data_IF_656351076284
#
_entry.id   IF_656351076284
#
_cell.length_a   1.000
_cell.length_b   1.000
_cell.length_c   1.000
_cell.angle_alpha   90.00
_cell.angle_beta   90.00
_cell.angle_gamma   90.00
#
_symmetry.space_group_name_H-M   'P 1'
#
loop_
_entity.id
_entity.type
_entity.pdbx_description
1 polymer ?
#
# COMPACT_ATOMS: atom_id res chain seq x y z
N UNK A 1 -45.23 20.94 -56.22
CA UNK A 1 -44.10 22.19 -55.42
C UNK A 1 -44.09 22.27 -53.87
N UNK A 2 -43.55 21.27 -53.57
CA UNK A 2 -43.73 21.42 -51.60
C UNK A 2 -42.33 21.39 -51.22
N UNK A 3 -41.39 22.21 -50.50
CA UNK A 3 -40.66 22.08 -49.87
C UNK A 3 -40.69 22.06 -48.04
N UNK A 4 -40.38 20.91 -48.13
CA UNK A 4 -40.46 20.30 -46.32
C UNK A 4 -38.76 20.86 -46.10
N UNK A 5 -39.00 21.97 -45.07
CA UNK A 5 -37.91 22.05 -43.78
C UNK A 5 -37.54 21.61 -43.18
N UNK A 6 -36.44 20.81 -42.74
CA UNK A 6 -35.89 20.62 -41.82
C UNK A 6 -35.32 20.87 -40.78
N UNK A 7 -35.47 20.67 -39.38
CA UNK A 7 -35.13 21.56 -38.27
C UNK A 7 -33.49 21.24 -37.76
N UNK A 8 -33.15 22.46 -37.12
CA UNK A 8 -31.63 22.14 -37.35
C UNK A 8 -31.08 21.10 -35.89
N UNK A 9 -29.98 20.21 -36.17
CA UNK A 9 -29.82 19.48 -35.07
C UNK A 9 -29.16 20.13 -34.01
N UNK A 10 -29.18 19.77 -33.03
CA UNK A 10 -28.74 20.21 -31.30
C UNK A 10 -27.92 19.25 -31.25
N UNK A 11 -26.38 20.24 -31.73
CA UNK A 11 -25.28 19.65 -31.04
C UNK A 11 -25.31 19.42 -29.14
N UNK A 12 -25.58 17.82 -29.02
CA UNK A 12 -25.22 17.68 -28.17
C UNK A 12 -23.44 17.70 -27.99
N UNK A 13 -23.33 18.32 -26.63
CA UNK A 13 -22.09 18.88 -26.05
C UNK A 13 -21.17 17.64 -25.91
N UNK A 14 -19.97 16.82 -26.30
CA UNK A 14 -19.72 16.33 -25.51
C UNK A 14 -19.25 16.63 -24.60
N UNK A 15 -19.11 15.69 -23.21
CA UNK A 15 -18.86 16.20 -21.81
C UNK A 15 -17.75 15.25 -21.85
N UNK A 16 -16.52 15.52 -21.61
CA UNK A 16 -15.49 14.78 -21.65
C UNK A 16 -15.53 13.76 -20.48
N UNK A 17 -15.69 12.81 -20.41
CA UNK A 17 -15.63 11.51 -19.26
C UNK A 17 -13.90 11.63 -18.75
N UNK A 18 -14.29 12.30 -17.98
CA UNK A 18 -13.06 12.26 -16.66
C UNK A 18 -13.32 10.81 -16.81
N UNK A 19 -12.46 9.75 -17.36
CA UNK A 19 -12.53 8.78 -16.50
C UNK A 19 -12.03 8.26 -15.38
N UNK A 20 -12.72 8.19 -14.61
CA UNK A 20 -12.86 8.13 -12.92
C UNK A 20 -11.53 6.86 -12.62
N UNK A 21 -10.25 7.64 -12.76
CA UNK A 21 -9.44 6.60 -12.06
C UNK A 21 -9.37 5.92 -10.92
N UNK A 22 -10.51 4.90 -10.79
CA UNK A 22 -10.35 4.32 -9.88
C UNK A 22 -9.37 3.58 -8.98
N UNK A 23 -8.33 5.04 -8.65
CA UNK A 23 -6.79 4.27 -7.89
C UNK A 23 -6.68 3.25 -6.92
N UNK A 24 -6.70 1.86 -7.59
CA UNK A 24 -6.45 1.02 -6.40
C UNK A 24 -5.00 1.38 -5.81
N UNK A 25 -5.01 1.59 -4.64
CA UNK A 25 -3.71 2.13 -4.06
C UNK A 25 -3.19 0.75 -3.57
N UNK A 26 -2.03 0.80 -3.68
CA UNK A 26 -1.03 -0.72 -2.92
C UNK A 26 -0.20 0.47 -1.93
N UNK A 27 0.60 0.20 -0.70
CA UNK A 27 1.56 0.63 -0.55
C UNK A 27 3.08 -0.16 -0.97
N UNK A 28 4.11 0.05 -1.01
CA UNK A 28 5.24 -0.53 -0.92
C UNK A 28 5.79 0.47 0.50
N UNK A 29 6.12 -0.89 1.01
CA UNK A 29 6.48 -0.84 2.42
C UNK A 29 7.97 -1.07 2.58
N UNK A 30 9.01 0.34 2.97
CA UNK A 30 10.71 -0.09 3.35
C UNK A 30 11.00 -0.76 4.31
N UNK A 31 12.40 -2.06 4.11
CA UNK A 31 12.32 -2.83 5.57
C UNK A 31 13.91 -2.20 4.95
N UNK A 32 14.57 -1.24 5.61
CA UNK A 32 16.05 -1.26 5.61
C UNK A 32 16.46 -2.31 6.26
N UNK A 33 17.70 -2.87 6.26
CA UNK A 33 18.32 -3.80 7.03
C UNK A 33 19.57 -2.62 7.28
N UNK A 34 19.90 -2.62 8.48
CA UNK A 34 21.20 -1.92 8.53
C UNK A 34 22.09 -2.65 8.63
N UNK A 35 22.93 -2.33 8.10
CA UNK A 35 24.69 -2.81 8.38
C UNK A 35 25.07 -3.30 9.49
N UNK A 36 25.38 -4.62 9.85
CA UNK A 36 26.29 -4.90 11.45
C UNK A 36 25.55 -5.84 12.32
N UNK A 37 25.43 -6.91 12.37
CA UNK A 37 25.17 -7.64 13.83
C UNK A 37 26.41 -8.01 14.44
N UNK A 38 26.42 -7.36 15.58
CA UNK A 38 26.99 -9.02 16.72
C UNK A 38 26.41 -8.81 17.29
N UNK A 39 26.82 -9.36 18.53
CA UNK A 39 25.62 -9.72 19.94
C UNK A 39 26.77 -10.23 21.30
N UNK A 40 26.14 -8.39 21.75
CA UNK A 40 26.61 -8.37 23.04
C UNK A 40 26.38 -8.57 23.50
N UNK A 41 26.68 -10.28 24.79
CA UNK A 41 26.88 -10.91 25.75
C UNK A 41 27.20 -9.89 26.85
N UNK A 42 26.11 -9.55 27.93
CA UNK A 42 26.70 -9.47 29.16
C UNK A 42 25.82 -9.64 30.61
N UNK A 43 26.66 -9.95 31.28
CA UNK A 43 26.28 -10.97 32.58
C UNK A 43 25.46 -10.59 33.22
N UNK A 44 24.89 -10.80 34.45
CA UNK A 44 23.76 -10.93 35.55
C UNK A 44 24.50 -10.07 36.48
N UNK A 45 24.10 -9.54 37.35
CA UNK A 45 24.41 -9.67 39.29
C UNK A 45 23.00 -9.16 40.05
N UNK A 46 22.87 -10.11 40.87
CA UNK A 46 21.97 -10.40 41.43
C UNK A 46 22.00 -9.31 42.17
N UNK A 47 21.29 -8.47 43.20
CA UNK A 47 20.66 -7.99 44.66
C UNK A 47 19.23 -7.80 44.68
N UNK A 48 18.58 -8.96 45.73
CA UNK A 48 17.39 -9.00 46.32
C UNK A 48 17.47 -8.13 47.67
N UNK A 49 16.09 -8.04 48.53
CA UNK A 49 15.33 -6.67 48.36
C UNK A 49 15.33 -6.36 49.82
N UNK A 50 13.97 -5.23 49.82
CA UNK A 50 13.54 -5.59 50.69
C UNK A 50 12.36 -5.18 50.68
N UNK A 51 10.97 -5.61 50.84
CA UNK A 51 9.72 -5.97 51.67
C UNK A 51 9.23 -4.43 51.71
N UNK A 52 7.78 -3.74 51.07
CA UNK A 52 7.07 -2.30 51.49
C UNK A 52 5.75 -2.69 50.39
N UNK A 53 4.97 -3.18 51.66
CA UNK A 53 3.29 -2.91 50.99
C UNK A 53 2.69 -1.26 50.88
N UNK A 54 2.17 -1.23 49.99
CA UNK A 54 1.48 -0.05 49.65
C UNK A 54 0.52 -0.43 48.71
N UNK A 55 -0.55 -0.31 48.90
CA UNK A 55 -1.64 -0.54 48.08
C UNK A 55 -1.84 -0.16 46.67
N UNK A 56 -1.08 -1.24 45.70
CA UNK A 56 -1.60 -1.04 44.42
C UNK A 56 -2.92 -0.16 43.96
N UNK A 57 -3.01 1.35 43.71
CA UNK A 57 -3.83 1.83 43.18
C UNK A 57 -3.67 1.25 41.21
N UNK A 58 -4.91 0.42 41.70
CA UNK A 58 -5.41 0.25 40.16
C UNK A 58 -5.69 1.54 39.30
N UNK A 59 -4.65 1.71 38.67
CA UNK A 59 -4.89 3.07 37.94
C UNK A 59 -4.78 2.28 36.54
N UNK A 60 -6.05 2.17 35.95
CA UNK A 60 -7.08 1.69 35.02
C UNK A 60 -6.37 2.55 33.46
N UNK A 61 -5.17 2.20 32.71
CA UNK A 61 -4.90 2.28 31.97
C UNK A 61 -5.76 2.65 30.89
N UNK A 62 -6.63 4.23 30.67
CA UNK A 62 -7.29 4.30 29.80
C UNK A 62 -6.14 5.09 28.50
N UNK A 63 -6.55 4.02 27.60
CA UNK A 63 -5.19 3.89 26.11
C UNK A 63 -5.86 5.00 25.69
N UNK A 64 -4.19 5.64 26.14
CA UNK A 64 -4.06 7.13 25.27
C UNK A 64 -4.43 7.28 24.16
N UNK A 65 -6.09 7.94 23.86
CA UNK A 65 -6.58 7.74 22.56
C UNK A 65 -5.59 8.36 21.48
N UNK A 66 -5.40 7.38 20.33
CA UNK A 66 -4.51 7.87 19.01
C UNK A 66 -4.87 9.45 18.61
N UNK A 67 -3.89 10.10 18.96
CA UNK A 67 -4.08 11.20 17.92
C UNK A 67 -3.69 11.33 16.86
N UNK A 68 -4.29 11.71 15.89
CA UNK A 68 -3.71 11.74 13.95
C UNK A 68 -3.79 13.40 14.20
N UNK A 69 -1.72 14.21 13.84
CA UNK A 69 -1.94 15.15 13.64
C UNK A 69 -1.95 15.78 12.29
N UNK A 70 -2.42 16.32 11.28
CA UNK A 70 -2.50 17.10 10.37
C UNK A 70 -1.28 17.37 9.78
N UNK A 71 -0.41 17.25 8.96
CA UNK A 71 0.90 17.84 8.51
C UNK A 71 0.53 18.95 7.09
N UNK A 72 0.35 19.64 7.13
CA UNK A 72 0.35 20.68 5.91
C UNK A 72 0.89 20.44 5.02
N UNK A 73 0.91 20.26 3.38
CA UNK A 73 1.32 19.85 2.17
C UNK A 73 0.97 20.86 1.44
N UNK A 74 2.08 21.27 0.45
CA UNK A 74 2.09 22.59 -0.94
C UNK A 74 1.32 21.98 -1.73
N UNK A 75 0.31 21.58 -1.93
CA UNK A 75 -0.86 21.10 -2.50
C UNK A 75 -2.23 21.60 -2.14
N UNK A 76 -3.01 22.22 -3.22
CA UNK A 76 -4.47 22.35 -2.64
C UNK A 76 -5.53 21.67 -3.34
N UNK A 77 -5.36 21.41 -4.39
CA UNK A 77 -6.26 20.22 -5.37
C UNK A 77 -5.27 19.28 -5.44
N UNK A 78 -5.63 18.12 -5.33
CA UNK A 78 -5.34 16.69 -5.89
C UNK A 78 -5.55 15.63 -5.19
N UNK A 79 -4.47 14.59 -5.55
CA UNK A 79 -4.58 13.14 -4.23
C UNK A 79 -2.84 12.60 -4.30
N UNK A 80 -2.97 12.34 -2.98
CA UNK A 80 -1.21 11.88 -2.34
C UNK A 80 -1.64 9.90 -2.28
N UNK A 81 -1.37 9.41 -3.65
CA UNK A 81 -1.33 8.37 -3.65
C UNK A 81 -0.08 7.63 -3.10
N UNK A 82 1.04 7.68 -2.76
CA UNK A 82 1.54 6.75 -2.07
C UNK A 82 3.15 7.64 -0.39
N UNK A 83 2.72 7.37 0.25
CA UNK A 83 3.55 7.90 1.36
C UNK A 83 4.74 6.70 1.79
N UNK A 84 6.08 7.05 1.80
CA UNK A 84 7.14 6.52 2.37
C UNK A 84 8.25 7.04 3.50
N UNK A 85 8.79 5.99 4.72
CA UNK A 85 9.41 7.40 5.28
C UNK A 85 10.79 6.23 5.55
N UNK A 86 11.96 7.41 5.40
CA UNK A 86 13.10 7.03 6.14
C UNK A 86 13.43 6.65 7.31
N UNK A 87 13.02 8.23 7.65
CA UNK A 87 13.30 8.49 9.17
C UNK A 87 12.36 9.43 9.61
N UNK A 88 11.88 9.70 11.17
CA UNK A 88 11.60 10.62 11.47
C UNK A 88 11.99 12.38 10.65
N UNK A 89 12.69 12.56 9.73
CA UNK A 89 13.08 13.68 9.41
C UNK A 89 13.21 13.95 7.40
N UNK A 90 12.67 12.51 7.57
CA UNK A 90 12.93 12.06 5.80
C UNK A 90 12.23 11.28 5.77
N UNK A 91 11.02 11.97 4.23
CA UNK A 91 9.86 11.08 4.51
C UNK A 91 9.30 11.62 2.57
N UNK A 92 9.12 10.96 1.64
CA UNK A 92 8.32 11.27 0.67
C UNK A 92 6.98 11.13 0.49
N UNK A 93 6.25 11.88 -0.04
CA UNK A 93 4.80 11.36 -0.93
C UNK A 93 4.98 12.21 -2.25
N UNK A 94 4.27 10.75 -3.32
CA UNK A 94 3.33 11.15 -4.19
C UNK A 94 2.05 11.42 -4.62
N UNK A 95 2.07 11.62 -5.74
CA UNK A 95 0.63 12.01 -6.06
C UNK A 95 0.57 12.83 -7.35
N UNK A 96 -0.48 13.33 -7.13
CA UNK A 96 -1.01 14.53 -8.76
C UNK A 96 -1.69 15.73 -7.74
N UNK A 97 -1.35 16.84 -8.88
CA UNK A 97 -2.26 17.83 -8.29
C UNK A 97 -2.99 18.42 -9.52
N UNK A 98 -4.27 18.99 -9.09
CA UNK A 98 -5.24 19.91 -10.32
C UNK A 98 -4.42 21.22 -10.18
N UNK A 99 -4.25 21.69 -11.94
CA UNK A 99 -3.70 23.08 -11.71
C UNK A 99 -5.00 23.83 -12.78
N UNK A 100 -5.60 23.02 -13.18
CA UNK A 100 -7.13 23.15 -13.45
C UNK A 100 -8.28 22.23 -13.80
N UNK A 101 -9.23 22.59 -14.22
CA UNK A 101 -9.97 21.73 -14.58
C UNK A 101 -9.75 20.42 -15.54
N UNK A 102 -8.86 20.72 -16.34
CA UNK A 102 -8.39 19.56 -17.27
C UNK A 102 -7.15 19.27 -17.00
N UNK A 103 -6.07 20.06 -16.50
CA UNK A 103 -4.93 19.45 -15.80
C UNK A 103 -4.30 19.28 -15.07
N UNK A 104 -3.85 18.21 -15.34
CA UNK A 104 -3.52 17.44 -13.88
C UNK A 104 -1.67 16.94 -14.17
N UNK A 105 -1.03 17.74 -12.78
CA UNK A 105 0.58 17.05 -12.97
C UNK A 105 1.19 16.23 -11.63
N UNK A 106 1.82 15.66 -11.96
CA UNK A 106 2.30 14.42 -11.28
C UNK A 106 3.49 15.47 -9.92
N UNK A 107 3.54 14.78 -8.70
CA UNK A 107 4.09 16.13 -7.74
C UNK A 107 4.84 14.56 -6.93
N UNK A 108 5.84 15.39 -6.32
CA UNK A 108 6.69 14.49 -5.39
C UNK A 108 6.97 15.54 -4.08
N UNK A 109 6.76 14.71 -3.07
CA UNK A 109 7.08 16.18 -1.70
C UNK A 109 8.08 15.54 -0.84
N UNK A 110 8.53 16.16 -0.48
CA UNK A 110 9.82 15.48 0.24
C UNK A 110 9.70 15.82 1.84
N UNK A 111 9.85 14.90 2.77
CA UNK A 111 9.30 15.98 4.37
C UNK A 111 11.12 16.37 5.18
N UNK A 112 11.20 17.07 5.69
CA UNK A 112 12.68 17.43 5.89
C UNK A 112 13.13 17.64 7.43
N UNK A 113 11.65 17.11 8.07
CA UNK A 113 12.00 17.06 9.60
C UNK A 113 10.79 18.19 10.04
N UNK A 114 10.53 18.76 9.09
CA UNK A 114 9.91 20.29 9.58
C UNK A 114 8.76 20.77 9.21
N UNK A 115 8.55 20.40 7.23
CA UNK A 115 7.54 20.99 6.69
C UNK A 115 7.74 19.78 5.48
N UNK A 116 6.69 19.69 4.63
CA UNK A 116 6.61 19.23 3.24
C UNK A 116 6.84 20.52 2.51
N UNK A 117 7.35 20.17 1.60
CA UNK A 117 8.13 21.11 0.79
C UNK A 117 8.11 19.70 -1.07
N UNK A 118 7.71 20.73 -2.01
CA UNK A 118 7.70 20.37 -3.46
C UNK A 118 9.42 20.19 -3.76
N UNK A 119 9.44 18.90 -4.12
CA UNK A 119 10.82 18.57 -4.74
C UNK A 119 10.49 18.87 -6.19
N UNK A 120 11.81 18.21 -6.86
CA UNK A 120 11.67 18.37 -8.24
C UNK A 120 10.49 18.27 -8.70
N UNK A 121 10.10 18.18 -9.98
CA UNK A 121 8.62 18.08 -11.09
C UNK A 121 9.40 16.32 -11.59
N UNK A 122 7.95 15.76 -11.19
CA UNK A 122 8.33 13.62 -11.86
C UNK A 122 7.67 14.88 -13.80
N UNK A 123 8.37 13.60 -14.21
CA UNK A 123 7.91 13.27 -15.63
C UNK A 123 6.96 13.60 -16.34
N UNK A 124 6.73 14.04 -16.95
CA UNK A 124 5.34 14.59 -17.62
C UNK A 124 4.39 13.24 -17.72
N UNK A 125 2.89 12.95 -17.50
CA UNK A 125 2.43 11.72 -17.56
C UNK A 125 2.99 10.52 -16.54
N UNK A 126 3.79 10.82 -15.36
CA UNK A 126 4.19 10.01 -14.64
C UNK A 126 3.41 9.35 -13.88
N UNK A 127 2.24 10.20 -13.62
CA UNK A 127 0.90 9.72 -12.50
C UNK A 127 1.15 8.81 -11.30
N UNK A 128 1.73 8.87 -10.52
CA UNK A 128 2.66 7.94 -9.38
C UNK A 128 1.23 7.41 -8.63
N UNK A 129 1.27 5.57 -8.44
CA UNK A 129 0.49 5.33 -8.45
C UNK A 129 0.90 4.59 -6.68
N UNK A 130 2.34 4.51 -6.68
CA UNK A 130 3.06 3.55 -5.60
C UNK A 130 4.36 3.84 -5.20
N UNK A 131 5.09 4.09 -4.37
CA UNK A 131 6.68 4.40 -4.33
C UNK A 131 7.20 3.25 -3.33
N UNK A 132 8.37 3.50 -3.70
CA UNK A 132 9.43 2.69 -2.85
C UNK A 132 10.52 3.63 -2.30
N UNK A 133 11.22 3.44 -1.35
CA UNK A 133 12.21 4.69 -1.22
C UNK A 133 13.27 3.86 -0.39
N UNK A 134 14.74 3.38 -0.87
CA UNK A 134 15.39 2.14 -0.22
C UNK A 134 16.41 3.49 0.02
N UNK A 135 16.68 4.81 -0.31
CA UNK A 135 17.64 5.82 0.06
C UNK A 135 17.05 7.43 0.11
N UNK A 136 17.41 8.24 0.18
CA UNK A 136 17.33 9.41 0.00
C UNK A 136 17.85 9.44 -1.89
N UNK A 137 18.57 8.58 -2.09
CA UNK A 137 19.28 9.08 -3.46
C UNK A 137 18.77 7.57 -4.87
N UNK A 138 17.57 6.62 -3.92
CA UNK A 138 17.08 5.59 -4.62
C UNK A 138 15.90 5.54 -4.27
N UNK A 139 14.66 6.39 -5.32
CA UNK A 139 13.68 5.96 -5.09
C UNK A 139 12.76 5.92 -6.27
N UNK A 140 11.66 4.64 -5.87
CA UNK A 140 11.16 4.46 -7.34
C UNK A 140 9.61 4.34 -7.29
N UNK A 141 8.91 5.09 -8.12
CA UNK A 141 7.42 5.30 -8.24
C UNK A 141 6.84 4.57 -9.29
N UNK A 142 5.94 4.00 -9.16
CA UNK A 142 5.04 3.30 -10.38
C UNK A 142 3.64 3.74 -10.90
N UNK A 143 3.35 3.33 -11.96
CA UNK A 143 1.85 3.93 -12.31
C UNK A 143 1.74 3.93 -13.57
N UNK A 144 1.45 5.43 -14.28
CA UNK A 144 1.30 5.51 -15.94
C UNK A 144 2.64 4.99 -16.29
N UNK A 145 3.51 5.08 -15.68
CA UNK A 145 4.85 5.09 -16.09
C UNK A 145 5.82 4.71 -14.50
N UNK A 146 6.97 4.19 -15.26
CA UNK A 146 7.80 4.20 -13.74
C UNK A 146 8.62 4.95 -13.93
N UNK A 147 9.76 5.74 -13.21
CA UNK A 147 10.30 6.51 -12.32
C UNK A 147 10.99 6.30 -11.51
N UNK A 148 12.74 6.85 -11.71
CA UNK A 148 13.58 6.61 -10.85
C UNK A 148 14.40 7.94 -10.16
N UNK A 149 14.25 8.39 -9.18
CA UNK A 149 15.15 9.30 -8.50
C UNK A 149 16.55 8.59 -7.97
N UNK A 150 17.46 9.22 -8.57
CA UNK A 150 18.58 9.01 -8.28
C UNK A 150 19.42 10.19 -7.40
N UNK A 151 18.72 10.71 -6.34
CA UNK A 151 19.19 11.86 -5.76
C UNK A 151 18.83 13.38 -6.56
N UNK A 152 19.10 13.25 -7.48
CA UNK A 152 19.33 14.97 -8.29
C UNK A 152 18.26 14.82 -9.54
N UNK A 153 17.95 13.90 -10.09
CA UNK A 153 16.87 13.89 -11.13
C UNK A 153 15.99 12.98 -11.38
N UNK A 154 14.46 12.64 -11.58
CA UNK A 154 13.37 12.08 -12.02
C UNK A 154 13.82 11.71 -13.48
N UNK A 155 14.42 9.77 -13.68
CA UNK A 155 14.64 9.42 -14.82
C UNK A 155 12.76 8.15 -15.38
N UNK A 156 12.68 8.32 -16.53
CA UNK A 156 11.29 7.42 -16.83
C UNK A 156 12.05 6.23 -17.50
N UNK A 157 11.76 4.97 -16.89
CA UNK A 157 12.37 3.52 -17.42
C UNK A 157 10.89 2.93 -18.09
N UNK A 158 11.00 2.47 -19.50
CA UNK A 158 10.15 1.47 -19.66
C UNK A 158 9.98 0.48 -19.03
N UNK A 159 8.11 -0.03 -19.13
CA UNK A 159 8.34 -1.25 -18.08
C UNK A 159 8.05 -2.41 -19.43
N UNK A 160 8.71 -3.66 -19.23
CA UNK A 160 8.65 -4.89 -20.40
C UNK A 160 7.16 -5.01 -20.58
N UNK A 161 7.39 -5.49 -22.15
CA UNK A 161 6.05 -5.56 -22.69
C UNK A 161 5.39 -7.23 -21.78
N UNK A 162 3.77 -7.07 -22.01
CA UNK A 162 3.92 -8.45 -21.52
C UNK A 162 2.70 -9.30 -22.93
N UNK A 163 2.64 -10.69 -22.97
CA UNK A 163 1.97 -11.40 -23.77
C UNK A 163 0.54 -10.30 -23.79
N UNK A 164 -0.14 -10.58 -22.32
CA UNK A 164 -1.77 -10.16 -22.01
C UNK A 164 -1.43 -8.40 -22.25
N UNK A 165 -0.66 -7.92 -22.68
CA UNK A 165 -0.79 -6.41 -22.94
C UNK A 165 -0.08 -5.29 -21.75
N UNK A 166 -0.75 -4.30 -21.99
CA UNK A 166 -0.42 -3.38 -21.14
C UNK A 166 -0.26 -3.40 -20.07
N UNK A 167 0.99 -3.54 -19.38
CA UNK A 167 0.77 -3.20 -18.13
C UNK A 167 0.46 -2.15 -17.06
N UNK A 168 -0.25 -2.84 -16.44
CA UNK A 168 -0.40 -1.55 -14.87
C UNK A 168 -0.28 -2.11 -13.79
N UNK A 169 1.23 -1.16 -13.05
CA UNK A 169 1.82 -1.47 -11.86
C UNK A 169 0.90 -0.96 -10.93
N UNK A 170 0.80 -1.54 -9.65
CA UNK A 170 -0.57 -1.14 -8.89
C UNK A 170 0.80 -0.84 -7.43
N UNK A 171 1.97 -1.89 -7.22
CA UNK A 171 2.73 -1.51 -6.23
C UNK A 171 3.99 -1.31 -6.72
N UNK A 172 5.35 -1.25 -5.84
CA UNK A 172 6.71 -1.43 -6.15
C UNK A 172 7.95 -1.77 -4.50
N UNK A 173 8.55 -2.72 -4.63
CA UNK A 173 9.12 -2.46 -3.56
C UNK A 173 10.80 -2.59 -4.11
N UNK A 174 11.37 -2.43 -3.19
CA UNK A 174 12.99 -2.65 -3.59
C UNK A 174 13.81 -3.27 -2.87
N UNK A 175 14.69 -4.16 -3.05
CA UNK A 175 15.90 -5.08 -2.15
C UNK A 175 16.72 -4.53 -1.90
N UNK A 176 17.52 -5.21 -0.78
CA UNK A 176 19.22 -4.54 -0.71
C UNK A 176 20.27 -4.79 -1.28
N UNK A 177 19.94 -5.73 -2.33
CA UNK A 177 20.84 -5.35 -3.95
C UNK A 177 21.04 -4.64 -4.71
N UNK A 178 19.71 -3.85 -3.99
CA UNK A 178 19.55 -2.35 -5.67
C UNK A 178 18.76 -2.66 -6.27
N UNK A 179 17.54 -3.67 -6.66
CA UNK A 179 16.60 -4.58 -7.67
C UNK A 179 15.25 -3.46 -6.89
N UNK A 180 14.92 -3.45 -8.02
CA UNK A 180 13.15 -2.90 -8.06
C UNK A 180 12.42 -4.03 -8.40
N UNK A 181 11.08 -4.13 -7.39
CA UNK A 181 10.06 -4.98 -8.12
C UNK A 181 8.53 -4.44 -8.31
N UNK A 182 8.17 -4.76 -9.56
CA UNK A 182 6.88 -4.06 -9.35
C UNK A 182 5.54 -4.80 -9.92
N UNK A 183 4.43 -5.31 -9.57
CA UNK A 183 3.31 -5.85 -9.32
C UNK A 183 2.20 -4.92 -9.42
N UNK A 184 1.22 -5.58 -10.58
CA UNK A 184 0.14 -5.39 -11.01
C UNK A 184 -0.27 -6.54 -12.07
N UNK A 185 -1.25 -5.72 -12.94
CA UNK A 185 -2.07 -6.50 -13.86
C UNK A 185 -1.27 -6.00 -15.61
N UNK A 186 -1.43 -6.84 -16.52
CA UNK A 186 -1.63 -6.55 -17.34
C UNK A 186 -2.53 -7.06 -18.01
N UNK A 187 -3.36 -6.14 -18.90
CA UNK A 187 -4.52 -6.07 -19.71
C UNK A 187 -4.56 -5.43 -21.11
N UNK A 188 -5.51 -6.21 -22.00
CA UNK A 188 -6.05 -5.48 -23.28
C UNK A 188 -6.96 -5.54 -23.72
N UNK A 189 -7.56 -4.83 -24.89
CA UNK A 189 -8.60 -5.06 -25.15
C UNK A 189 -9.75 -6.63 -25.64
N UNK A 190 -8.93 -7.86 -24.82
CA UNK A 190 -9.77 -9.10 -24.62
C UNK A 190 -9.36 -9.23 -23.44
N UNK A 191 -8.25 -9.06 -22.69
CA UNK A 191 -8.06 -9.39 -21.37
C UNK A 191 -8.27 -8.34 -20.47
N UNK A 192 -9.60 -7.52 -20.53
CA UNK A 192 -10.24 -6.90 -19.77
C UNK A 192 -10.28 -6.95 -18.24
N UNK A 193 -10.09 -7.91 -17.88
CA UNK A 193 -10.10 -8.43 -16.39
C UNK A 193 -8.50 -8.36 -15.89
N UNK A 194 -8.01 -8.43 -16.64
CA UNK A 194 -6.41 -8.48 -16.84
C UNK A 194 -5.65 -9.58 -16.00
N UNK A 195 -4.64 -10.01 -16.53
CA UNK A 195 -3.48 -11.34 -15.26
C UNK A 195 -2.45 -10.50 -14.91
N UNK A 196 -2.83 -11.10 -13.04
CA UNK A 196 -1.30 -10.97 -12.74
C UNK A 196 0.19 -10.70 -12.82
N UNK A 197 0.53 -9.63 -13.17
CA UNK A 197 2.24 -9.39 -13.68
C UNK A 197 3.46 -8.65 -12.63
N UNK A 198 4.46 -9.55 -13.14
CA UNK A 198 4.93 -9.04 -11.83
C UNK A 198 6.47 -8.57 -12.84
N UNK A 199 7.28 -7.64 -12.49
CA UNK A 199 8.39 -7.35 -13.18
C UNK A 199 9.70 -7.04 -12.17
N UNK A 200 10.96 -7.11 -12.59
CA UNK A 200 11.98 -6.72 -11.98
C UNK A 200 13.16 -6.21 -12.77
N UNK A 201 13.73 -4.92 -12.23
CA UNK A 201 14.69 -4.27 -12.51
C UNK A 201 16.34 -4.66 -11.89
N UNK A 202 16.81 -4.58 -13.16
CA UNK A 202 18.35 -5.20 -13.35
C UNK A 202 19.37 -4.46 -12.99
N UNK A 203 19.04 -2.94 -12.96
CA UNK A 203 19.94 -2.20 -12.92
C UNK A 203 20.20 -1.11 -14.23
N UNK A 204 19.59 -1.71 -15.23
CA UNK A 204 19.19 -1.25 -16.95
C UNK A 204 17.65 -1.17 -17.17
N UNK A 205 17.20 -2.52 -16.87
CA UNK A 205 16.15 -2.29 -17.34
C UNK A 205 15.01 -3.50 -16.77
N UNK A 206 13.88 -3.08 -16.96
CA UNK A 206 12.92 -3.74 -16.10
C UNK A 206 12.49 -5.35 -17.08
N UNK A 207 12.06 -6.27 -16.55
CA UNK A 207 11.94 -7.56 -17.01
C UNK A 207 10.78 -8.74 -16.55
N UNK A 208 9.82 -8.66 -17.51
CA UNK A 208 8.47 -9.63 -17.08
C UNK A 208 9.15 -11.04 -16.25
N UNK A 209 8.52 -11.24 -15.25
CA UNK A 209 8.71 -12.16 -14.88
C UNK A 209 7.60 -13.84 -15.25
N UNK A 210 8.29 -14.44 -15.22
CA UNK A 210 7.19 -15.66 -15.33
C UNK A 210 6.50 -16.15 -14.02
N UNK A 211 5.03 -16.22 -13.78
CA UNK A 211 4.85 -16.85 -13.15
C UNK A 211 3.83 -17.78 -12.84
N UNK A 212 3.08 -18.83 -11.98
CA UNK A 212 2.73 -19.90 -11.74
C UNK A 212 1.63 -19.48 -12.44
N UNK A 213 0.67 -20.35 -13.37
CA UNK A 213 -0.78 -20.43 -13.68
C UNK A 213 -1.48 -19.73 -12.36
N UNK A 214 -2.30 -18.45 -12.58
CA UNK A 214 -3.24 -18.04 -11.39
C UNK A 214 -4.57 -17.54 -12.26
N UNK A 215 -4.69 -17.80 -13.41
CA UNK A 215 -5.61 -17.07 -14.19
C UNK A 215 -5.94 -16.09 -14.35
N UNK A 216 -7.00 -15.52 -14.15
CA UNK A 216 -7.64 -13.42 -14.53
C UNK A 216 -7.40 -13.28 -12.79
N UNK A 217 -6.62 -12.24 -12.77
CA UNK A 217 -6.52 -11.49 -11.79
C UNK A 217 -5.29 -10.32 -11.32
N UNK A 218 -5.23 -9.86 -10.57
CA UNK A 218 -4.12 -8.67 -10.19
C UNK A 218 -3.56 -8.67 -8.84
N UNK A 219 -2.05 -8.16 -8.82
CA UNK A 219 -1.37 -7.88 -7.74
C UNK A 219 -1.49 -6.79 -7.06
N UNK A 220 -1.94 -6.64 -6.26
CA UNK A 220 -1.99 -5.19 -5.37
C UNK A 220 -0.67 -4.62 -4.42
N UNK A 221 -0.25 -5.91 -3.94
CA UNK A 221 1.10 -5.45 -3.31
C UNK A 221 2.16 -6.72 -2.94
N UNK A 222 3.34 -5.90 -2.84
CA UNK A 222 4.53 -6.37 -2.66
C UNK A 222 5.38 -6.03 -1.71
N UNK A 223 6.23 -6.48 -0.94
CA UNK A 223 6.73 -6.68 -0.20
C UNK A 223 8.33 -7.19 -0.18
N UNK A 224 9.44 -7.11 0.55
CA UNK A 224 10.91 -8.04 0.17
C UNK A 224 11.17 -7.81 1.48
N UNK A 225 11.37 -9.53 1.98
CA UNK A 225 12.40 -9.36 3.10
C UNK A 225 13.97 -9.59 2.75
N UNK A 226 14.03 -10.27 1.68
CA UNK A 226 15.59 -10.52 1.38
C UNK A 226 15.25 -10.48 -0.54
N UNK A 227 16.75 -10.33 -1.19
CA UNK A 227 16.44 -10.12 -2.83
C UNK A 227 16.08 -11.61 -3.29
N UNK A 228 15.86 -12.66 -2.38
CA UNK A 228 15.22 -14.18 -2.46
C UNK A 228 14.16 -14.26 -1.45
N UNK A 229 13.91 -13.49 -0.91
CA UNK A 229 12.22 -13.85 0.06
C UNK A 229 11.48 -12.63 -0.23
N UNK A 230 10.95 -12.80 -1.54
CA UNK A 230 9.49 -11.50 -2.05
C UNK A 230 8.37 -11.99 -1.87
N UNK A 231 7.09 -11.51 -1.17
CA UNK A 231 5.98 -11.71 -1.05
C UNK A 231 5.11 -10.73 -2.27
N UNK A 232 4.31 -11.19 -2.74
CA UNK A 232 3.45 -10.38 -3.38
C UNK A 232 1.67 -10.82 -3.47
N UNK A 233 0.85 -9.76 -3.20
CA UNK A 233 -0.79 -10.54 -3.06
C UNK A 233 -1.43 -9.73 -3.67
N UNK A 234 -3.06 -9.90 -3.82
CA UNK A 234 -3.84 -9.42 -4.71
C UNK A 234 -5.07 -10.68 -4.88
N UNK A 235 -5.67 -10.82 -6.33
CA UNK A 235 -6.68 -11.47 -6.22
C UNK A 235 -6.76 -12.42 -7.32
N UNK A 236 -7.26 -13.70 -7.16
CA UNK A 236 -7.42 -14.41 -8.51
C UNK A 236 -8.80 -14.57 -8.82
N UNK A 237 -9.21 -13.77 -9.72
CA UNK A 237 -10.55 -13.98 -10.40
C UNK A 237 -11.32 -15.09 -10.62
N UNK A 238 -12.54 -15.15 -10.55
CA UNK A 238 -13.68 -16.29 -10.55
C UNK A 238 -13.42 -16.38 -11.84
N UNK A 239 -13.46 -18.07 -12.32
CA UNK A 239 -13.87 -18.27 -13.31
C UNK A 239 -15.16 -18.21 -13.60
N UNK A 240 -15.97 -18.03 -13.54
CA UNK A 240 -17.48 -17.93 -13.33
C UNK A 240 -17.91 -17.32 -12.62
N UNK A 241 -19.45 -16.64 -12.96
CA UNK A 241 -20.08 -15.92 -12.05
C UNK A 241 -20.40 -16.52 -10.51
N UNK A 242 -20.21 -17.40 -10.51
CA UNK A 242 -20.81 -18.53 -9.47
C UNK A 242 -19.51 -18.96 -8.74
N UNK A 243 -18.15 -18.28 -8.80
CA UNK A 243 -16.99 -19.40 -8.28
C UNK A 243 -16.59 -18.02 -7.27
N UNK A 244 -16.55 -17.95 -6.15
CA UNK A 244 -15.68 -16.64 -5.53
C UNK A 244 -14.26 -16.19 -6.17
N UNK A 245 -14.50 -14.87 -6.05
CA UNK A 245 -13.18 -14.40 -6.32
C UNK A 245 -12.16 -15.04 -5.10
N UNK A 246 -11.11 -15.15 -4.81
CA UNK A 246 -9.99 -16.08 -3.75
C UNK A 246 -9.17 -14.73 -3.76
N UNK A 247 -8.56 -15.00 -2.79
CA UNK A 247 -7.32 -14.35 -2.55
C UNK A 247 -5.79 -14.78 -2.99
N UNK A 248 -4.85 -14.23 -3.50
CA UNK A 248 -3.77 -14.34 -4.14
C UNK A 248 -2.90 -14.08 -3.21
N UNK A 249 -1.61 -15.15 -2.98
CA UNK A 249 -0.34 -15.11 -2.52
C UNK A 249 0.64 -15.34 -3.30
N UNK A 250 1.29 -15.17 -4.07
CA UNK A 250 2.99 -15.28 -4.76
C UNK A 250 3.83 -15.44 -3.65
N UNK A 251 5.12 -16.26 -3.71
CA UNK A 251 6.26 -16.06 -3.01
C UNK A 251 7.00 -16.24 -4.02
N UNK A 252 8.03 -15.55 -4.06
CA UNK A 252 9.53 -15.69 -4.85
C UNK A 252 10.28 -16.23 -4.19
N UNK A 253 11.38 -16.91 -4.15
CA UNK A 253 12.45 -18.35 -3.67
C UNK A 253 13.59 -17.53 -3.89
N UNK A 254 14.11 -16.99 -4.36
CA UNK A 254 15.47 -16.51 -5.16
C UNK A 254 15.11 -16.84 -6.69
N UNK A 255 14.85 -17.86 -7.12
CA UNK A 255 15.12 -18.26 -7.94
C UNK A 255 12.99 -18.85 -8.92
N UNK A 256 12.06 -18.53 -8.67
CA UNK A 256 11.04 -18.56 -9.20
C UNK A 256 9.46 -18.05 -7.99
N UNK A 257 9.19 -17.76 -9.01
CA UNK A 257 7.37 -17.68 -8.41
C UNK A 257 6.29 -18.58 -7.98
N UNK A 258 6.22 -18.70 -6.73
CA UNK A 258 5.80 -20.05 -6.49
C UNK A 258 3.69 -19.53 -5.66
N UNK A 259 2.92 -19.85 -6.40
CA UNK A 259 1.40 -19.56 -5.60
C UNK A 259 1.79 -20.53 -4.32
N UNK A 260 1.19 -19.38 -3.37
CA UNK A 260 1.05 -19.74 -1.77
C UNK A 260 -0.40 -19.71 -1.45
N UNK A 261 -0.51 -21.38 -0.80
CA UNK A 261 -1.88 -21.56 -0.29
C UNK A 261 -2.43 -20.09 0.81
N UNK A 262 -3.49 -19.45 0.29
CA UNK A 262 -4.39 -18.40 1.17
C UNK A 262 -5.62 -18.79 1.68
N UNK A 263 -5.52 -19.14 3.20
CA UNK A 263 -6.62 -19.59 3.56
C UNK A 263 -7.98 -18.64 3.87
N UNK A 264 -8.90 -18.57 3.79
CA UNK A 264 -10.40 -17.92 3.90
C UNK A 264 -11.33 -18.36 4.08
N UNK A 265 -12.58 -17.63 4.41
CA UNK A 265 -13.94 -17.98 4.51
C UNK A 265 -14.10 -19.09 3.21
N UNK A 266 -14.81 -20.03 3.39
CA UNK A 266 -15.44 -20.65 2.43
C UNK A 266 -16.35 -19.84 2.02
N UNK A 267 -16.68 -19.86 0.20
CA UNK A 267 -17.79 -19.56 -0.40
C UNK A 267 -17.95 -18.01 -0.25
N UNK A 268 -16.77 -17.30 0.19
CA UNK A 268 -16.72 -15.46 0.44
C UNK A 268 -15.55 -15.13 -0.83
N UNK A 269 -16.37 -14.09 -1.39
CA UNK A 269 -15.07 -13.07 -2.16
C UNK A 269 -13.63 -12.76 -1.08
N UNK A 270 -12.83 -12.85 -1.74
CA UNK A 270 -11.78 -12.76 -0.64
C UNK A 270 -10.62 -12.11 -1.44
N UNK A 271 -10.04 -11.19 -1.10
CA UNK A 271 -8.57 -10.66 -1.76
C UNK A 271 -7.19 -9.89 -0.51
N UNK A 272 -6.80 -9.96 -0.97
CA UNK A 272 -5.33 -8.75 -0.50
C UNK A 272 -5.49 -7.17 -0.92
N UNK A 273 -5.03 -6.62 -0.50
CA UNK A 273 -4.97 -4.88 -0.93
C UNK A 273 -3.67 -5.18 -0.08
N UNK A 274 -3.18 -5.41 0.65
CA UNK A 274 -1.69 -4.78 1.07
C UNK A 274 -0.67 -6.16 2.05
N UNK A 275 0.58 -5.90 1.73
CA UNK A 275 1.32 -7.02 2.57
C UNK A 275 2.65 -6.36 2.91
N UNK A 276 2.93 -6.83 4.26
CA UNK A 276 4.16 -6.34 4.48
C UNK A 276 4.89 -7.29 5.41
N UNK A 277 6.31 -7.72 5.26
CA UNK A 277 6.80 -8.72 6.26
C UNK A 277 7.99 -7.71 6.76
N UNK A 278 7.51 -8.48 8.32
CA UNK A 278 8.46 -7.57 9.20
C UNK A 278 9.55 -8.36 9.27
N UNK A 279 9.53 -9.74 9.53
CA UNK A 279 11.12 -10.83 9.45
C UNK A 279 10.33 -11.68 8.38
N UNK A 280 11.26 -12.70 7.90
CA UNK A 280 11.16 -13.59 7.24
C UNK A 280 10.14 -14.61 7.69
N UNK A 281 9.65 -14.82 9.16
CA UNK A 281 8.69 -15.36 10.19
C UNK A 281 7.70 -14.27 10.69
N UNK A 282 7.79 -13.23 10.31
CA UNK A 282 6.60 -12.33 10.46
C UNK A 282 5.88 -11.16 9.83
N UNK A 283 5.33 -12.06 8.71
CA UNK A 283 4.50 -11.44 7.31
C UNK A 283 2.89 -11.27 7.81
N UNK A 284 2.37 -10.04 7.31
CA UNK A 284 0.93 -9.82 7.64
C UNK A 284 0.50 -9.96 6.31
N UNK A 285 -0.57 -9.73 5.48
CA UNK A 285 -1.85 -9.91 4.45
C UNK A 285 -2.61 -9.38 5.13
N UNK A 286 -3.48 -7.74 4.38
CA UNK A 286 -4.90 -7.60 4.34
C UNK A 286 -5.41 -7.36 3.49
N UNK A 287 -6.85 -7.50 3.68
CA UNK A 287 -7.50 -6.89 2.64
C UNK A 287 -8.86 -7.19 3.01
N UNK A 288 -9.70 -7.43 2.22
CA UNK A 288 -11.58 -7.66 2.43
C UNK A 288 -11.96 -8.86 2.15
N UNK A 289 -12.78 -9.30 3.07
CA UNK A 289 -13.74 -10.65 2.46
C UNK A 289 -15.04 -9.78 2.20
N UNK A 290 -15.94 -10.54 1.17
CA UNK A 290 -17.37 -10.06 1.16
C UNK A 290 -18.18 -11.54 1.11
N UNK A 291 -19.05 -11.56 2.30
CA UNK A 291 -20.50 -12.64 2.26
C UNK A 291 -21.51 -12.35 2.55
N UNK A 292 -22.64 -12.76 1.33
CA UNK A 292 -24.10 -12.02 1.35
C UNK A 292 -24.35 -10.52 1.01
N UNK A 293 -22.83 -9.82 0.27
CA UNK A 293 -23.33 -8.56 0.00
C UNK A 293 -22.21 -7.90 1.42
N UNK A 294 -21.67 -8.41 2.20
CA UNK A 294 -21.52 -7.38 3.00
C UNK A 294 -19.92 -7.78 3.27
N UNK A 295 -19.09 -6.13 2.85
CA UNK A 295 -17.88 -6.31 3.32
C UNK A 295 -17.16 -6.27 4.25
N UNK A 296 -16.22 -7.25 4.58
CA UNK A 296 -15.55 -7.21 6.29
C UNK A 296 -13.97 -7.30 5.93
N UNK A 297 -13.21 -6.68 7.04
CA UNK A 297 -11.87 -6.41 7.28
C UNK A 297 -11.39 -8.11 6.70
N UNK A 298 -10.30 -8.24 6.43
CA UNK A 298 -9.67 -9.96 5.96
C UNK A 298 -7.54 -9.63 6.38
N UNK A 299 -7.31 -10.22 7.23
CA UNK A 299 -6.16 -10.31 7.55
C UNK A 299 -5.52 -11.96 7.95
N UNK A 300 -4.56 -12.07 7.01
CA UNK A 300 -3.82 -13.05 7.22
C UNK A 300 -2.34 -13.25 8.04
N UNK A 301 -2.20 -13.82 8.75
CA UNK A 301 -0.42 -13.57 9.29
C UNK A 301 0.48 -14.92 8.77
N UNK A 302 1.51 -14.86 8.17
CA UNK A 302 1.95 -16.03 7.77
C UNK A 302 3.87 -15.82 8.45
N UNK A 303 4.40 -16.99 8.54
CA UNK A 303 5.41 -17.56 9.24
C UNK A 303 6.47 -17.82 8.37
N UNK A 304 6.47 -17.29 7.31
CA UNK A 304 7.36 -17.86 5.75
C UNK A 304 6.94 -18.96 5.43
N UNK A 305 6.14 -19.74 6.29
CA UNK A 305 5.99 -21.16 5.59
C UNK A 305 4.45 -21.53 5.61
N UNK A 306 3.79 -21.33 6.72
CA UNK A 306 2.30 -21.43 6.93
C UNK A 306 1.37 -19.90 7.05
N UNK A 307 0.19 -20.04 6.32
CA UNK A 307 -0.67 -18.57 6.69
C UNK A 307 -1.77 -18.90 7.56
N UNK A 308 -1.98 -17.84 8.66
CA UNK A 308 -3.30 -18.26 9.10
C UNK A 308 -4.54 -17.43 9.06
N UNK A 309 -5.50 -17.15 9.36
CA UNK A 309 -6.27 -16.45 9.70
C UNK A 309 -6.39 -15.45 10.88
N UNK A 310 -5.78 -14.67 10.64
CA UNK A 310 -5.90 -13.46 11.67
C UNK A 310 -7.52 -13.00 12.34
N UNK A 311 -7.89 -12.99 13.14
CA UNK A 311 -9.44 -12.53 13.81
C UNK A 311 -9.48 -11.15 13.92
N UNK A 312 -10.45 -10.65 12.62
CA UNK A 312 -10.84 -9.13 12.83
C UNK A 312 -12.18 -8.80 13.42
N UNK A 313 -12.32 -7.40 13.65
CA UNK A 313 -13.95 -7.29 14.30
C UNK A 313 -14.33 -7.18 12.78
N UNK A 314 -16.00 -7.52 13.41
CA UNK A 314 -17.20 -7.34 12.55
C UNK A 314 -17.00 -5.91 12.32
N UNK A 315 -16.37 -5.02 11.33
CA UNK A 315 -17.17 -3.45 10.76
C UNK A 315 -17.41 -3.24 9.23
N UNK A 316 -18.38 -2.82 9.50
CA UNK A 316 -19.05 -2.84 8.12
C UNK A 316 -18.32 -2.23 6.96
N UNK A 317 -18.33 -2.40 6.32
CA UNK A 317 -17.22 -2.05 4.36
C UNK A 317 -15.55 -1.67 4.86
N UNK A 318 -15.34 -2.42 5.93
CA UNK A 318 -13.89 -2.27 6.61
C UNK A 318 -12.53 -2.59 6.36
N UNK A 319 -13.11 -2.79 4.71
CA UNK A 319 -11.67 -3.41 4.18
C UNK A 319 -10.32 -2.75 4.14
N UNK A 320 -9.60 -3.51 4.20
CA UNK A 320 -7.88 -2.99 4.71
C UNK A 320 -7.49 -2.66 3.75
N UNK A 321 -6.08 -1.73 3.42
CA UNK A 321 -5.22 -1.58 2.30
C UNK A 321 -3.82 -1.59 2.88
N UNK A 322 -3.70 -1.50 3.94
CA UNK A 322 -1.75 -1.31 4.18
C UNK A 322 -1.72 -2.12 5.60
N UNK A 323 -0.97 -2.21 5.84
CA UNK A 323 -0.25 -2.72 7.17
C UNK A 323 1.16 -2.72 7.48
N UNK A 324 0.96 -2.42 8.83
CA UNK A 324 2.54 -1.73 9.32
C UNK A 324 2.59 -2.32 10.75
N UNK A 325 4.32 -1.95 11.20
CA UNK A 325 4.53 -1.96 12.25
C UNK A 325 5.30 -0.98 12.67
N UNK A 326 5.07 -0.48 13.65
CA UNK A 326 5.24 0.67 14.66
C UNK A 326 6.83 0.15 15.44
N UNK A 327 7.69 1.05 15.92
CA UNK A 327 9.18 0.67 16.29
C UNK A 327 8.88 0.76 17.98
N UNK A 328 7.79 0.36 18.47
CA UNK A 328 7.31 -0.34 19.77
C UNK A 328 6.88 -1.52 19.52
N UNK A 329 6.72 -2.04 18.42
CA UNK A 329 6.15 -3.37 17.99
C UNK A 329 5.11 -3.52 17.43
N UNK A 330 4.33 -2.75 17.89
CA UNK A 330 2.54 -2.45 17.15
C UNK A 330 1.87 -2.60 15.89
N UNK A 331 1.78 -3.85 15.63
CA UNK A 331 1.41 -3.79 13.94
C UNK A 331 -0.56 -2.95 13.97
N UNK A 332 -0.17 -2.06 13.29
CA UNK A 332 -1.37 -1.50 12.94
C UNK A 332 -2.09 -1.61 10.87
N UNK A 333 -3.51 -1.89 10.90
CA UNK A 333 -3.98 -2.23 9.16
C UNK A 333 -5.06 -0.42 9.02
N UNK A 334 -4.77 -0.41 7.79
CA UNK A 334 -5.93 1.21 7.58
C UNK A 334 -6.38 0.69 6.27
N UNK A 335 -7.51 1.52 5.79
CA UNK A 335 -8.35 1.11 5.30
C UNK A 335 -9.42 1.95 5.13
N UNK A 336 -10.54 1.09 4.47
CA UNK A 336 -12.06 1.90 4.79
C UNK A 336 -12.54 1.68 2.90
N UNK A 337 -13.87 2.44 3.03
CA UNK A 337 -14.38 2.22 1.55
C UNK A 337 -14.99 3.84 1.76
N UNK A 338 -14.72 4.82 0.71
CA UNK A 338 -15.10 6.23 0.47
C UNK A 338 -14.54 6.71 2.15
N UNK A 339 -15.13 7.72 2.03
CA UNK A 339 -15.42 8.45 3.37
C UNK A 339 -15.28 7.90 4.90
N UNK A 340 -14.95 6.50 4.99
CA UNK A 340 -15.34 5.63 6.05
C UNK A 340 -13.71 4.67 6.28
N UNK A 341 -12.90 5.26 6.85
CA UNK A 341 -11.75 4.87 7.32
C UNK A 341 -11.89 4.03 8.20
N UNK A 342 -11.32 2.99 7.71
CA UNK A 342 -11.07 1.52 8.98
C UNK A 342 -9.85 1.80 9.47
N UNK A 343 -9.55 1.56 10.59
CA UNK A 343 -8.02 1.77 11.65
C UNK A 343 -8.26 0.30 12.42
N UNK A 344 -7.70 -0.61 12.34
CA UNK A 344 -7.33 -1.36 13.30
C UNK A 344 -6.01 -1.72 14.04
N UNK A 345 -5.81 -2.56 15.49
CA UNK A 345 -4.74 -2.56 15.97
C UNK A 345 -4.03 -4.36 16.49
N UNK A 346 -3.02 -4.81 15.78
CA UNK A 346 -3.08 -6.15 16.50
C UNK A 346 -2.86 -5.99 18.02
N UNK A 347 -3.79 -7.26 18.71
CA UNK A 347 -3.47 -7.41 20.34
C UNK A 347 -3.21 -8.94 20.50
N UNK A 348 -1.90 -9.27 20.46
CA UNK A 348 -0.85 -9.75 20.73
C UNK A 348 -1.66 -10.96 22.20
N UNK A 349 -2.25 -10.51 23.10
CA UNK A 349 -2.61 -11.43 24.21
C UNK A 349 -3.62 -11.69 23.69
N UNK A 350 -4.55 -11.12 23.11
CA UNK A 350 -6.10 -11.78 22.43
C UNK A 350 -5.90 -12.49 21.10
N UNK A 351 -5.16 -12.34 20.45
CA UNK A 351 -4.66 -12.82 19.13
C UNK A 351 -5.71 -12.68 18.32
N UNK A 352 -6.00 -11.46 18.34
CA UNK A 352 -7.12 -10.74 17.00
C UNK A 352 -6.59 -9.27 16.75
N UNK A 353 -7.28 -8.84 15.74
CA UNK A 353 -7.22 -7.39 16.30
C UNK A 353 -9.01 -6.29 16.51
N UNK A 354 -8.55 -5.38 17.27
CA UNK A 354 -8.97 -4.69 17.91
C UNK A 354 -9.21 -3.43 17.33
N UNK A 355 -10.61 -2.70 17.28
CA UNK A 355 -10.60 -1.39 16.60
C UNK A 355 -9.73 -0.16 16.66
N UNK A 356 -9.07 1.19 15.96
CA UNK A 356 -7.95 2.23 16.28
C UNK A 356 -8.94 2.92 15.84
N UNK A 357 -8.19 4.27 16.31
CA UNK A 357 -8.82 5.56 15.64
C UNK A 357 -8.35 5.64 15.05
N UNK A 358 -9.50 6.00 13.86
CA UNK A 358 -8.83 6.24 12.39
C UNK A 358 -8.66 7.57 11.74
N UNK A 359 -7.93 7.64 10.93
CA UNK A 359 -7.00 8.89 10.66
C UNK A 359 -8.31 10.21 10.14
N UNK A 360 -9.14 9.99 10.23
CA UNK A 360 -10.23 10.81 9.87
C UNK A 360 -9.60 11.35 8.29
N UNK A 361 -9.57 10.62 7.33
CA UNK A 361 -9.32 10.56 5.43
C UNK A 361 -9.48 9.50 5.11
N UNK A 362 -9.84 9.72 3.29
CA UNK A 362 -9.63 8.69 2.81
C UNK A 362 -8.61 8.07 2.49
N UNK A 363 -8.11 6.83 3.03
CA UNK A 363 -6.52 6.28 3.13
C UNK A 363 -5.84 5.98 1.37
N UNK A 364 -5.26 6.57 1.53
CA UNK A 364 -4.92 5.94 -0.09
C UNK A 364 -2.94 4.76 0.37
N UNK A 365 -2.59 5.63 1.14
CA UNK A 365 -1.43 5.13 1.47
C UNK A 365 -0.54 5.15 3.30
N UNK A 366 0.27 4.54 3.37
CA UNK A 366 0.70 4.11 5.35
C UNK A 366 2.24 3.57 5.15
N UNK A 367 2.88 4.88 5.62
CA UNK A 367 3.59 3.76 6.29
C UNK A 367 3.74 3.76 7.97
N UNK A 368 5.19 3.25 8.41
CA UNK A 368 5.76 3.22 9.15
C UNK A 368 7.08 3.65 9.24
N UNK A 369 7.26 4.78 10.62
CA UNK A 369 9.04 5.54 10.24
C UNK A 369 9.85 4.15 11.28
N UNK A 370 10.93 4.14 10.03
CA UNK A 370 11.89 3.58 10.88
C UNK A 370 12.86 3.53 12.36
N UNK A 371 12.53 2.71 13.50
CA UNK A 371 13.40 3.14 14.24
C UNK A 371 12.50 4.17 15.73
N UNK A 372 11.28 4.10 15.12
CA UNK A 372 10.19 5.60 15.49
C UNK A 372 8.91 4.72 15.58
N UNK A 373 7.80 5.32 16.34
CA UNK A 373 6.75 4.75 16.80
C UNK A 373 5.67 5.52 16.21
N UNK A 374 6.22 6.39 15.07
CA UNK A 374 5.80 7.44 14.13
C UNK A 374 5.11 6.06 13.09
N UNK A 375 3.99 6.98 12.48
CA UNK A 375 3.22 6.87 11.71
C UNK A 375 2.46 7.97 10.92
N UNK A 376 2.85 7.14 9.46
CA UNK A 376 2.36 8.25 8.42
C UNK A 376 1.14 7.94 7.65
N UNK A 377 0.09 8.85 7.06
CA UNK A 377 -0.89 8.37 6.10
C UNK A 377 -1.16 9.32 5.82
N UNK A 378 -1.14 9.19 4.10
CA UNK A 378 -1.37 10.09 2.77
C UNK A 378 -2.57 9.75 1.98
N UNK A 379 -3.16 10.39 1.17
CA UNK A 379 -4.64 10.89 0.95
C UNK A 379 -5.45 12.14 0.77
N UNK A 380 -6.44 11.80 0.79
CA UNK A 380 -7.32 13.06 0.95
C UNK A 380 -8.32 13.00 1.77
N UNK A 381 -8.39 14.47 2.34
CA UNK A 381 -9.16 14.43 3.82
C UNK A 381 -10.20 14.30 3.43
N UNK A 382 -11.44 14.69 2.27
CA UNK A 382 -12.52 14.73 1.41
C UNK A 382 -12.95 14.14 0.53
N UNK A 383 -13.74 13.06 -0.17
CA UNK A 383 -13.34 12.76 -1.52
C UNK A 383 -14.33 13.52 -2.13
N UNK A 384 -15.05 14.16 -2.36
CA UNK A 384 -15.63 15.25 -3.12
C UNK A 384 -14.90 16.59 -3.42
N UNK A 385 -13.88 16.90 -2.60
CA UNK A 385 -13.13 18.19 -2.98
C UNK A 385 -12.11 17.95 -3.20
N UNK A 386 -11.29 16.99 -3.38
CA UNK A 386 -10.02 16.09 -3.67
C UNK A 386 -9.13 17.00 -2.89
N UNK A 387 -9.01 17.30 -1.67
CA UNK A 387 -7.76 17.92 -0.71
C UNK A 387 -7.15 16.60 -0.53
N UNK A 388 -5.52 17.11 -1.09
CA UNK A 388 -5.03 16.22 -0.25
C UNK A 388 -4.53 16.20 0.95
N UNK A 389 -4.13 15.15 1.75
CA UNK A 389 -4.04 14.99 3.27
C UNK A 389 -2.63 14.27 3.35
N UNK A 390 -1.90 14.61 4.43
CA UNK A 390 -1.06 13.93 5.21
C UNK A 390 -1.19 13.94 6.67
N UNK A 391 -1.43 12.96 7.12
CA UNK A 391 -1.47 12.81 8.75
C UNK A 391 -0.18 12.15 9.63
N UNK A 392 0.13 12.53 10.59
CA UNK A 392 0.76 11.71 11.43
C UNK A 392 0.38 11.20 12.81
N UNK A 393 1.08 9.99 12.77
CA UNK A 393 0.69 9.64 14.49
C UNK A 393 2.01 9.70 15.18
N UNK A 394 2.10 10.10 16.54
CA UNK A 394 3.04 10.00 17.13
C UNK A 394 2.78 9.48 18.61
N UNK A 395 3.42 8.19 18.51
CA UNK A 395 3.26 7.51 19.60
C UNK A 395 3.64 7.51 20.87
#
# INVERSE_FOLDING_TARGET
MSTSSSPPGRRRGRVPLLAALAATVVTGTLILAGPNGEPAASAASFLSPPSGTSPASSASSASRADRWQATPVPVEKGDLTAIAALSDRQAWAVGYRLKSATAVEAVALRWDGTSWKQESTLPENSFPQALAVRSATDIWTVGSASTHWDGSTWTTHQLDRDPAGRVVPDAVTTTSDGKAWTVGRAMNRSVKDGVPAIQSWDGKSWHRQTLPDVGKGELSSVTAVAPDDIWAVGAAYAVDEKSPQTALLLHWDGTRWQRVTAPGPQGSHNWLGGVTAFAADDIWAVGGSTSGGEERPFALHGNGKTWTVAKTPNVADGRLRAVGKAGNGEVRALGGKGAAPTALRWNGQKNQWDTATAPGLVVRSFTTVPGSTALWVAGIAEEGDLVPAVKRLKG
#
